data_IF_148435072601
#
_entry.id   IF_148435072601
#
_cell.length_a   1.000
_cell.length_b   1.000
_cell.length_c   1.000
_cell.angle_alpha   90.00
_cell.angle_beta   90.00
_cell.angle_gamma   90.00
#
_symmetry.space_group_name_H-M   'P 1'
#
loop_
_entity.id
_entity.type
_entity.pdbx_description
1 polymer ?
#
# COMPACT_ATOMS: atom_id res chain seq x y z
N UNK A 1 13.92 -10.70 34.43
CA UNK A 1 13.85 -12.20 33.31
C UNK A 1 13.79 -11.47 31.89
N UNK A 2 14.68 -11.49 31.18
CA UNK A 2 14.71 -11.77 29.48
C UNK A 2 15.71 -12.25 29.37
N UNK A 3 15.77 -13.66 29.50
CA UNK A 3 16.91 -14.31 29.04
C UNK A 3 16.56 -14.40 27.42
N UNK A 4 17.31 -13.77 26.26
CA UNK A 4 17.06 -14.19 25.63
C UNK A 4 18.16 -14.62 25.23
N UNK A 5 18.28 -15.95 24.35
CA UNK A 5 19.28 -16.55 23.91
C UNK A 5 20.97 -16.19 23.88
N UNK A 6 21.55 -17.48 24.86
CA UNK A 6 23.01 -17.30 25.22
C UNK A 6 23.78 -17.93 23.41
N UNK A 7 22.97 -18.10 22.14
CA UNK A 7 23.52 -18.84 21.43
C UNK A 7 23.16 -19.01 20.11
N UNK A 8 22.99 -17.45 19.88
CA UNK A 8 22.92 -17.36 18.11
C UNK A 8 24.15 -16.38 17.46
N UNK A 9 25.34 -16.83 17.32
CA UNK A 9 26.00 -16.86 15.96
C UNK A 9 25.08 -16.91 14.93
N UNK A 10 24.92 -15.66 14.27
CA UNK A 10 23.74 -15.84 12.92
C UNK A 10 24.40 -16.38 11.61
N UNK A 11 24.53 -17.30 11.89
CA UNK A 11 25.03 -18.22 10.48
C UNK A 11 23.99 -17.50 9.36
N UNK A 12 24.35 -16.71 8.72
CA UNK A 12 23.68 -16.30 7.29
C UNK A 12 23.99 -17.34 6.29
N UNK A 13 23.06 -18.51 6.08
CA UNK A 13 23.31 -19.41 5.52
C UNK A 13 22.98 -19.28 3.97
N UNK A 14 24.09 -19.00 2.89
CA UNK A 14 23.71 -18.82 1.70
C UNK A 14 24.63 -20.45 1.07
N UNK A 15 23.35 -21.51 0.92
CA UNK A 15 24.02 -22.67 -0.02
C UNK A 15 24.24 -21.89 -1.31
N UNK A 16 25.45 -22.00 -1.99
CA UNK A 16 26.39 -22.90 -2.31
C UNK A 16 27.62 -22.57 -1.97
N UNK A 17 28.57 -22.90 -1.65
CA UNK A 17 30.00 -23.16 -1.97
C UNK A 17 30.52 -22.47 -0.36
N UNK A 18 31.24 -23.53 0.71
CA UNK A 18 31.89 -22.79 1.83
C UNK A 18 32.93 -21.92 2.07
N UNK A 19 32.69 -21.13 2.23
CA UNK A 19 33.13 -19.98 3.16
C UNK A 19 32.21 -19.67 4.86
N UNK A 20 32.62 -19.59 5.91
CA UNK A 20 31.75 -19.33 6.98
C UNK A 20 32.19 -17.95 7.13
N UNK A 21 30.81 -17.44 6.60
CA UNK A 21 31.15 -15.61 6.73
C UNK A 21 30.73 -15.41 8.05
N UNK A 22 31.91 -15.11 8.73
CA UNK A 22 31.63 -14.74 9.95
C UNK A 22 30.73 -13.25 10.41
N UNK A 23 30.14 -12.88 11.08
CA UNK A 23 29.11 -12.11 11.37
C UNK A 23 29.68 -10.96 12.52
N UNK A 24 30.36 -9.39 11.52
CA UNK A 24 31.23 -8.57 12.17
C UNK A 24 30.65 -7.67 13.19
N UNK A 25 29.16 -8.16 13.67
CA UNK A 25 28.14 -7.55 14.20
C UNK A 25 28.44 -8.19 15.41
N UNK A 26 28.64 -6.67 16.62
CA UNK A 26 28.78 -7.75 18.08
C UNK A 26 27.18 -7.47 18.82
N UNK A 27 27.04 -8.08 19.81
CA UNK A 27 25.99 -8.23 20.46
C UNK A 27 25.64 -6.60 20.70
N UNK A 28 26.32 -5.42 20.76
CA UNK A 28 25.53 -4.36 20.79
C UNK A 28 25.25 -3.66 19.73
N UNK A 29 25.81 -3.96 18.49
CA UNK A 29 25.00 -3.72 17.41
C UNK A 29 24.30 -4.07 16.71
N UNK A 30 23.64 -5.53 17.70
CA UNK A 30 22.30 -6.09 17.10
C UNK A 30 21.42 -5.28 18.12
N UNK A 31 21.51 -5.22 19.66
CA UNK A 31 20.75 -4.54 20.23
C UNK A 31 20.67 -3.38 20.10
N UNK A 32 21.57 -2.54 18.96
CA UNK A 32 21.10 -0.64 18.72
C UNK A 32 20.23 -0.93 17.87
N UNK A 33 20.27 -2.32 16.47
CA UNK A 33 19.33 -2.05 15.57
C UNK A 33 18.04 -2.84 15.98
N UNK A 34 17.79 -3.17 16.86
CA UNK A 34 16.65 -3.60 17.83
C UNK A 34 15.97 -2.35 18.62
N UNK A 35 16.99 -1.21 19.19
CA UNK A 35 16.33 -0.02 19.61
C UNK A 35 16.15 0.68 18.64
N UNK A 36 16.79 1.11 17.23
CA UNK A 36 16.34 1.80 16.30
C UNK A 36 14.91 1.42 15.54
N UNK A 37 14.80 0.03 16.21
CA UNK A 37 13.50 -0.54 14.89
C UNK A 37 12.17 -0.73 15.80
N UNK A 38 12.34 -0.26 17.32
CA UNK A 38 11.08 -0.15 18.27
C UNK A 38 10.73 1.77 18.09
N UNK A 39 12.28 2.28 18.34
CA UNK A 39 12.14 4.06 17.93
C UNK A 39 11.59 4.41 16.71
N UNK A 40 12.16 3.83 15.40
CA UNK A 40 11.48 3.72 14.49
C UNK A 40 9.97 3.74 14.55
N UNK A 41 9.27 2.40 14.62
CA UNK A 41 7.48 2.26 15.14
C UNK A 41 7.17 3.04 15.79
N UNK A 42 7.49 3.74 17.00
CA UNK A 42 6.91 4.31 17.27
C UNK A 42 6.57 5.77 16.85
N UNK A 43 7.40 6.05 16.36
CA UNK A 43 7.64 7.30 15.53
C UNK A 43 6.64 7.02 14.46
N UNK A 44 6.66 5.97 13.49
CA UNK A 44 5.28 5.75 12.79
C UNK A 44 3.97 5.44 13.54
N UNK A 45 3.87 5.30 14.84
CA UNK A 45 2.48 5.08 15.20
C UNK A 45 2.09 6.35 15.73
N UNK A 46 3.16 7.61 16.18
CA UNK A 46 2.80 8.82 16.15
C UNK A 46 2.31 9.89 15.15
N UNK A 47 3.10 9.43 14.23
CA UNK A 47 2.34 10.04 12.57
C UNK A 47 1.00 9.25 12.22
N UNK A 48 0.67 8.32 12.47
CA UNK A 48 -0.53 7.65 11.70
C UNK A 48 -1.43 8.05 12.40
N UNK A 49 -1.40 8.96 13.93
CA UNK A 49 -2.41 9.27 14.93
C UNK A 49 -2.66 10.64 14.47
N UNK A 50 -1.51 11.56 13.57
CA UNK A 50 -1.38 13.27 13.58
C UNK A 50 -1.79 13.31 12.26
N UNK A 51 -1.46 12.06 11.53
CA UNK A 51 -1.90 12.78 9.80
C UNK A 51 -2.67 12.09 8.78
N UNK A 52 -4.09 12.10 8.61
CA UNK A 52 -4.80 11.87 7.78
C UNK A 52 -4.65 10.91 6.44
N UNK A 53 -3.51 11.81 5.92
CA UNK A 53 -3.03 11.07 4.60
C UNK A 53 -1.75 10.15 4.48
N UNK A 54 -1.53 9.36 5.94
CA UNK A 54 -0.02 8.89 6.43
C UNK A 54 -0.27 7.82 5.32
N UNK A 55 -1.39 6.59 5.78
CA UNK A 55 -1.62 5.53 5.14
C UNK A 55 -1.07 5.68 3.83
N UNK A 56 -1.51 6.31 3.03
CA UNK A 56 -1.88 6.92 1.32
C UNK A 56 0.28 6.85 1.56
N UNK A 57 0.57 7.62 2.24
CA UNK A 57 2.39 8.27 1.95
C UNK A 57 3.16 6.71 2.66
N UNK A 58 2.69 6.06 3.40
CA UNK A 58 3.40 4.71 3.79
C UNK A 58 3.07 4.17 2.74
N UNK A 59 2.11 3.54 1.88
CA UNK A 59 1.71 2.73 0.69
C UNK A 59 2.95 3.13 -0.39
N UNK A 60 2.66 4.54 -0.62
CA UNK A 60 3.13 5.54 -1.68
C UNK A 60 5.09 5.08 -1.70
N UNK A 61 5.50 5.41 -0.36
CA UNK A 61 7.01 4.58 -0.03
C UNK A 61 7.30 3.72 -0.02
N UNK A 62 6.86 2.28 0.24
CA UNK A 62 6.90 1.37 0.34
C UNK A 62 6.98 1.17 -1.75
N UNK A 63 6.31 1.06 -1.67
CA UNK A 63 6.41 1.08 -4.20
C UNK A 63 7.65 1.95 -4.29
N UNK A 64 7.81 2.81 -3.61
CA UNK A 64 8.53 3.75 -4.38
C UNK A 64 10.44 2.86 -3.99
N UNK A 65 10.23 2.76 -2.69
CA UNK A 65 11.47 1.84 -2.02
C UNK A 65 11.64 0.61 -2.89
N UNK A 66 10.75 -0.14 -3.23
CA UNK A 66 11.19 -1.33 -4.31
C UNK A 66 11.40 -1.26 -5.77
N UNK A 67 10.26 0.20 -6.29
CA UNK A 67 11.09 0.38 -7.49
C UNK A 67 12.59 0.72 -7.81
N UNK A 68 12.94 1.60 -6.68
CA UNK A 68 14.02 2.21 -6.72
C UNK A 68 14.83 1.86 -5.30
N UNK A 69 15.62 0.73 -5.39
CA UNK A 69 16.49 0.37 -4.34
C UNK A 69 17.20 1.15 -4.36
N UNK A 70 18.02 1.47 -3.08
CA UNK A 70 19.11 2.80 -2.91
C UNK A 70 21.03 1.58 -3.83
N UNK A 71 21.17 1.71 -4.50
CA UNK A 71 21.99 1.93 -5.08
C UNK A 71 23.49 2.36 -5.04
N UNK A 72 24.39 1.74 -3.80
CA UNK A 72 24.93 2.79 -3.31
C UNK A 72 26.51 3.21 -4.09
N UNK A 73 26.65 2.92 -5.61
CA UNK A 73 27.53 2.63 -6.53
C UNK A 73 26.77 4.49 -7.36
N UNK A 74 25.42 4.62 -6.97
CA UNK A 74 25.04 5.76 -7.80
C UNK A 74 24.83 6.83 -6.63
N UNK A 75 24.68 6.91 -5.52
CA UNK A 75 25.05 7.59 -4.37
C UNK A 75 26.25 7.94 -4.33
N UNK A 76 27.20 7.24 -4.03
CA UNK A 76 28.57 7.51 -4.34
C UNK A 76 29.15 8.37 -5.26
N UNK A 77 28.37 7.72 -6.52
CA UNK A 77 28.52 8.96 -7.99
C UNK A 77 27.70 10.45 -8.22
N UNK A 78 27.27 10.75 -6.63
CA UNK A 78 26.29 12.08 -7.03
C UNK A 78 27.26 12.86 -5.71
N UNK A 79 27.51 14.19 -6.94
CA UNK A 79 28.15 15.48 -6.57
C UNK A 79 27.42 15.87 -5.40
N UNK A 80 26.06 15.75 -5.07
CA UNK A 80 25.25 16.26 -4.19
C UNK A 80 26.09 15.67 -2.72
N UNK A 81 26.74 14.24 -2.58
CA UNK A 81 27.13 13.98 -1.39
C UNK A 81 28.39 14.68 -0.48
N UNK A 82 28.93 15.34 -2.03
CA UNK A 82 30.33 16.24 -1.54
C UNK A 82 29.54 17.70 -0.81
N UNK A 83 28.56 18.04 -0.63
CA UNK A 83 27.86 19.45 -0.16
C UNK A 83 26.88 18.87 1.36
N UNK A 84 27.10 19.78 2.01
CA UNK A 84 26.34 19.91 3.24
C UNK A 84 24.88 19.54 2.98
N UNK A 85 24.29 18.48 3.18
CA UNK A 85 22.67 18.21 3.40
C UNK A 85 21.54 19.06 3.50
N UNK A 86 21.26 19.97 2.41
CA UNK A 86 20.36 21.13 3.04
C UNK A 86 18.95 20.77 2.72
N UNK A 87 18.64 21.86 3.73
CA UNK A 87 17.39 21.54 4.49
C UNK A 87 15.82 22.25 3.43
N UNK A 88 16.61 22.94 2.15
CA UNK A 88 15.44 24.00 1.30
C UNK A 88 15.40 22.86 0.28
N UNK A 89 13.72 23.00 0.24
CA UNK A 89 13.48 22.39 -1.43
C UNK A 89 13.28 23.22 -2.37
N UNK A 90 13.66 24.36 -2.21
CA UNK A 90 14.59 25.31 -3.53
C UNK A 90 16.05 24.53 -3.83
N UNK A 91 16.39 23.88 -3.38
CA UNK A 91 17.86 23.47 -3.77
C UNK A 91 18.10 22.59 -4.89
N UNK A 92 16.72 22.23 -5.85
CA UNK A 92 16.63 21.54 -7.16
C UNK A 92 17.21 20.01 -6.37
N UNK A 93 17.64 20.04 -5.29
CA UNK A 93 18.10 18.82 -5.33
C UNK A 93 16.98 17.59 -4.23
N UNK A 94 17.18 16.71 -4.68
CA UNK A 94 15.59 15.59 -4.76
C UNK A 94 15.71 15.29 -2.97
N UNK A 95 14.40 15.05 -2.88
CA UNK A 95 14.21 14.76 -1.11
C UNK A 95 15.18 13.71 -0.42
N UNK A 96 15.23 12.71 -1.43
CA UNK A 96 16.00 11.17 -0.89
C UNK A 96 17.61 11.86 -0.52
N UNK A 97 17.93 12.81 -0.84
CA UNK A 97 19.28 13.76 -1.22
C UNK A 97 19.58 14.89 0.01
N UNK A 98 18.38 15.44 1.02
CA UNK A 98 18.02 16.28 1.70
C UNK A 98 17.46 16.31 2.37
N UNK A 99 17.65 16.90 3.61
CA UNK A 99 17.11 17.18 5.45
C UNK A 99 15.41 17.12 4.85
N UNK A 100 14.53 16.93 5.57
CA UNK A 100 12.95 16.82 5.95
C UNK A 100 12.72 18.22 5.81
N UNK A 101 11.57 19.34 5.39
CA UNK A 101 11.60 20.39 5.57
C UNK A 101 10.18 20.50 6.43
N UNK A 102 9.56 19.80 6.43
CA UNK A 102 8.02 20.11 6.96
C UNK A 102 7.75 18.87 7.38
N UNK A 103 6.67 18.57 8.13
CA UNK A 103 5.91 17.52 8.49
C UNK A 103 5.88 16.28 8.01
N UNK A 104 4.95 16.52 6.31
CA UNK A 104 5.08 15.62 5.37
C UNK A 104 6.15 14.83 5.19
N UNK A 105 7.31 15.86 4.74
CA UNK A 105 8.50 15.17 4.78
C UNK A 105 9.34 14.30 5.66
N UNK A 106 9.08 14.96 7.21
CA UNK A 106 9.60 14.36 8.26
C UNK A 106 9.21 12.75 8.36
N UNK A 107 7.74 13.13 8.25
CA UNK A 107 6.65 11.55 7.90
C UNK A 107 7.18 10.50 7.10
N UNK A 108 7.56 11.39 5.70
CA UNK A 108 8.13 10.06 4.66
C UNK A 108 9.74 9.61 5.05
N UNK A 109 10.38 10.42 5.34
CA UNK A 109 11.76 9.84 6.05
C UNK A 109 11.62 9.21 7.00
N UNK A 110 10.34 9.14 7.92
CA UNK A 110 10.62 8.34 9.23
C UNK A 110 9.69 6.67 8.82
N UNK A 111 9.18 6.57 7.34
CA UNK A 111 8.44 5.62 7.00
C UNK A 111 9.93 5.45 6.23
N UNK A 112 10.72 5.87 5.32
CA UNK A 112 11.71 5.07 5.01
C UNK A 112 12.66 4.29 5.75
N UNK A 113 12.83 4.91 6.61
CA UNK A 113 13.99 4.53 8.18
C UNK A 113 12.93 3.17 8.32
N UNK A 114 11.52 3.17 8.60
CA UNK A 114 11.25 1.98 9.35
C UNK A 114 11.09 0.96 8.49
N UNK A 115 10.96 0.67 6.94
CA UNK A 115 11.15 -0.07 5.93
C UNK A 115 12.78 -0.43 5.87
N UNK A 116 13.94 0.20 5.84
CA UNK A 116 15.29 -0.17 5.53
C UNK A 116 15.56 -0.82 7.34
N UNK A 117 15.06 -0.23 8.51
CA UNK A 117 15.79 -0.77 9.49
C UNK A 117 14.93 -2.26 10.11
N UNK A 118 13.61 -2.46 9.37
CA UNK A 118 12.79 -3.84 9.28
C UNK A 118 13.57 -4.97 8.46
N UNK A 119 13.63 -4.29 7.18
CA UNK A 119 14.68 -5.11 6.44
C UNK A 119 15.81 -5.40 6.68
N UNK A 120 16.56 -4.84 7.56
CA UNK A 120 17.94 -5.21 8.16
C UNK A 120 17.70 -5.85 9.18
N UNK A 121 16.38 -5.75 10.22
CA UNK A 121 16.82 -6.85 11.54
C UNK A 121 15.98 -7.91 10.95
N UNK A 122 14.96 -8.05 9.79
CA UNK A 122 14.60 -9.63 9.02
C UNK A 122 15.59 -10.03 8.63
N UNK A 123 16.19 -9.57 7.80
CA UNK A 123 17.56 -9.87 7.25
C UNK A 123 19.21 -11.03 8.21
N UNK A 124 19.09 -9.55 9.35
CA UNK A 124 19.88 -10.11 10.25
C UNK A 124 19.20 -11.73 11.25
N UNK A 125 17.80 -11.58 11.62
CA UNK A 125 17.18 -12.84 11.81
C UNK A 125 17.25 -14.20 10.84
N UNK A 126 17.39 -13.62 9.36
CA UNK A 126 16.79 -14.73 8.83
C UNK A 126 15.69 -14.76 8.49
N UNK A 127 14.46 -13.93 9.10
CA UNK A 127 13.29 -14.29 8.82
C UNK A 127 13.04 -13.33 7.46
N UNK A 128 11.78 -13.95 7.04
CA UNK A 128 11.85 -13.75 5.51
C UNK A 128 10.19 -13.02 5.67
N UNK A 129 10.41 -11.69 5.03
CA UNK A 129 9.10 -10.64 5.12
C UNK A 129 7.60 -11.41 4.78
N UNK A 130 6.69 -11.39 5.52
CA UNK A 130 4.95 -12.10 4.84
C UNK A 130 4.20 -10.60 4.99
N UNK A 131 4.71 -10.08 6.06
CA UNK A 131 3.48 -8.80 6.01
C UNK A 131 3.19 -7.72 5.39
N UNK A 132 4.42 -7.40 4.38
CA UNK A 132 4.58 -6.22 3.52
C UNK A 132 4.62 -7.23 2.15
N UNK A 133 4.09 -6.81 1.01
CA UNK A 133 3.03 -5.78 0.62
C UNK A 133 1.72 -5.59 1.75
N UNK A 134 1.26 -4.57 1.91
CA UNK A 134 -0.04 -4.80 3.04
C UNK A 134 -1.00 -5.43 2.21
N UNK A 135 -0.75 -5.31 0.65
CA UNK A 135 -2.11 -6.03 -0.31
C UNK A 135 -1.20 -6.83 -0.75
N UNK A 136 -1.54 -8.27 -0.48
CA UNK A 136 -1.09 -9.72 -1.33
C UNK A 136 -1.95 -9.96 -2.08
N UNK A 137 -1.28 -9.96 -3.63
CA UNK A 137 -1.15 -10.82 -4.80
C UNK A 137 -2.41 -11.57 -4.99
N UNK A 138 -2.32 -12.57 -4.22
CA UNK A 138 -2.34 -13.89 -3.91
C UNK A 138 -4.32 -13.73 -3.59
N UNK A 139 -4.39 -12.38 -2.64
CA UNK A 139 -5.78 -12.59 -2.26
C UNK A 139 -6.84 -11.47 -2.99
N UNK A 140 -6.18 -11.34 -4.38
CA UNK A 140 -7.11 -10.29 -5.57
C UNK A 140 -7.76 -11.29 -6.75
N UNK A 141 -8.75 -10.70 -6.32
CA UNK A 141 -9.46 -11.32 -7.44
C UNK A 141 -8.87 -10.74 -8.52
N UNK A 142 -9.40 -11.74 -10.09
CA UNK A 142 -8.66 -10.95 -11.30
C UNK A 142 -10.12 -10.74 -12.19
N UNK A 143 -9.89 -10.25 -13.38
CA UNK A 143 -11.39 -10.21 -14.21
C UNK A 143 -11.31 -11.76 -14.54
N UNK A 144 -12.83 -11.99 -15.49
CA UNK A 144 -13.26 -13.36 -15.27
C UNK A 144 -13.00 -14.32 -14.07
N UNK A 145 -12.69 -14.26 -13.06
CA UNK A 145 -13.10 -14.95 -11.84
C UNK A 145 -14.38 -15.31 -11.35
N UNK A 146 -14.78 -16.25 -11.19
CA UNK A 146 -16.14 -16.91 -10.39
C UNK A 146 -16.01 -16.19 -8.91
N UNK A 147 -16.88 -15.68 -8.81
CA UNK A 147 -17.19 -15.41 -6.89
C UNK A 147 -18.49 -15.92 -6.67
N UNK A 148 -18.60 -16.18 -5.58
CA UNK A 148 -19.49 -16.51 -4.62
C UNK A 148 -19.89 -15.88 -4.29
N UNK A 149 -21.58 -15.60 -4.27
CA UNK A 149 -22.30 -14.30 -4.19
C UNK A 149 -23.05 -14.20 -2.67
N UNK A 150 -23.22 -15.63 -2.30
CA UNK A 150 -23.91 -16.15 -0.92
C UNK A 150 -24.04 -15.21 -0.36
N UNK A 151 -23.46 -14.78 0.61
CA UNK A 151 -22.93 -13.76 1.51
C UNK A 151 -22.31 -11.99 0.98
N UNK A 152 -22.06 -12.12 -0.02
CA UNK A 152 -21.85 -10.40 -0.34
C UNK A 152 -22.89 -9.59 -0.44
N UNK A 153 -22.82 -8.49 -0.11
CA UNK A 153 -23.52 -7.27 0.14
C UNK A 153 -23.45 -6.52 -1.42
N UNK A 154 -24.19 -6.60 -2.42
CA UNK A 154 -24.36 -6.50 -3.90
C UNK A 154 -25.17 -5.04 -3.99
N UNK A 155 -24.38 -4.57 -4.41
CA UNK A 155 -25.21 -2.96 -5.35
C UNK A 155 -25.41 -3.01 -6.59
N UNK A 156 -26.76 -3.38 -7.17
CA UNK A 156 -27.25 -3.08 -8.93
C UNK A 156 -26.71 -1.56 -8.80
N UNK A 157 -26.05 -1.43 -10.43
CA UNK A 157 -25.88 -0.41 -11.29
C UNK A 157 -25.74 -0.37 -12.74
N UNK A 158 -26.42 0.58 -13.47
CA UNK A 158 -26.51 0.64 -14.79
C UNK A 158 -24.96 1.14 -14.99
N UNK A 159 -23.66 1.00 -15.80
CA UNK A 159 -22.46 1.40 -16.22
C UNK A 159 -22.58 1.82 -17.70
N UNK A 160 -22.61 2.98 -17.67
CA UNK A 160 -22.37 3.76 -19.24
C UNK A 160 -21.24 4.14 -19.80
N UNK A 161 -21.01 3.36 -20.58
CA UNK A 161 -19.49 3.48 -21.19
C UNK A 161 -19.92 4.70 -22.74
N UNK A 162 -18.68 5.17 -23.52
CA UNK A 162 -19.16 5.69 -24.39
C UNK A 162 -20.52 4.97 -25.40
N UNK A 163 -20.48 3.80 -25.51
CA UNK A 163 -21.30 3.62 -26.58
C UNK A 163 -22.59 2.43 -26.08
N UNK A 164 -22.06 2.45 -25.02
CA UNK A 164 -23.15 0.43 -24.04
C UNK A 164 -23.26 1.10 -22.90
N UNK A 165 -25.02 0.97 -22.30
CA UNK A 165 -25.15 0.71 -21.51
C UNK A 165 -25.45 -0.73 -20.68
N UNK A 166 -24.26 -1.03 -19.81
CA UNK A 166 -24.40 -2.60 -19.63
C UNK A 166 -24.99 -2.32 -18.19
N UNK A 167 -26.10 -3.61 -17.21
CA UNK A 167 -26.44 -3.58 -16.03
C UNK A 167 -25.51 -4.60 -15.44
N UNK A 168 -24.78 -4.50 -14.36
CA UNK A 168 -23.79 -4.77 -13.91
C UNK A 168 -23.98 -4.75 -12.12
N UNK A 169 -23.30 -5.82 -11.12
CA UNK A 169 -24.11 -5.61 -9.67
C UNK A 169 -22.03 -5.05 -9.28
N UNK A 170 -22.01 -4.19 -8.27
CA UNK A 170 -20.76 -3.56 -7.85
C UNK A 170 -21.13 -4.52 -6.67
N UNK A 171 -19.66 -5.23 -6.70
CA UNK A 171 -19.33 -5.96 -4.86
C UNK A 171 -18.96 -5.02 -3.98
N UNK A 172 -19.50 -5.32 -2.56
CA UNK A 172 -19.15 -4.18 -1.73
C UNK A 172 -17.74 -4.88 -1.10
N UNK A 173 -15.98 -4.96 -1.38
CA UNK A 173 -15.45 -5.27 -0.53
C UNK A 173 -14.26 -4.02 -0.51
N UNK A 174 -13.80 -3.89 0.51
CA UNK A 174 -12.82 -3.49 1.09
C UNK A 174 -11.45 -2.70 0.41
N UNK A 175 -11.38 -4.04 -0.39
CA UNK A 175 -9.94 -4.02 -0.95
C UNK A 175 -10.25 -3.81 -2.33
N UNK A 176 -10.86 -4.21 -3.21
CA UNK A 176 -10.94 -3.79 -4.62
C UNK A 176 -12.47 -3.26 -5.02
N UNK A 177 -12.14 -2.69 -6.02
CA UNK A 177 -13.28 -2.28 -6.72
C UNK A 177 -13.56 -3.26 -7.60
N UNK A 178 -14.85 -4.00 -7.31
CA UNK A 178 -15.56 -5.45 -8.03
C UNK A 178 -16.99 -5.25 -8.88
N UNK A 179 -16.63 -5.37 -10.41
CA UNK A 179 -18.06 -5.36 -11.16
C UNK A 179 -18.16 -6.73 -11.71
N UNK A 180 -19.25 -7.12 -11.37
CA UNK A 180 -19.56 -8.67 -11.92
C UNK A 180 -21.07 -8.59 -12.94
N UNK A 181 -20.70 -9.45 -13.44
CA UNK A 181 -22.53 -10.26 -13.93
C UNK A 181 -22.82 -11.11 -13.70
N UNK A 182 -24.05 -11.80 -13.46
CA UNK A 182 -24.42 -12.63 -12.53
C UNK A 182 -24.24 -14.11 -13.48
N UNK A 183 -23.58 -15.04 -13.38
CA UNK A 183 -24.16 -16.35 -14.25
C UNK A 183 -24.92 -17.52 -13.88
N UNK A 184 -25.50 -17.40 -15.52
CA UNK A 184 -26.46 -17.97 -15.41
C UNK A 184 -26.74 -19.42 -15.29
N UNK A 185 -25.05 -20.15 -15.44
CA UNK A 185 -25.16 -21.12 -15.01
C UNK A 185 -24.94 -21.50 -13.58
N UNK A 186 -24.95 -20.45 -12.58
CA UNK A 186 -24.68 -21.07 -11.27
C UNK A 186 -25.43 -19.95 -10.30
N UNK A 187 -26.99 -19.98 -10.19
CA UNK A 187 -27.65 -19.38 -8.97
C UNK A 187 -26.66 -19.23 -8.19
N UNK A 188 -26.20 -17.33 -7.77
CA UNK A 188 -25.72 -17.35 -6.64
C UNK A 188 -24.31 -17.03 -6.47
N UNK A 189 -23.45 -17.27 -8.10
CA UNK A 189 -22.28 -16.57 -8.37
C UNK A 189 -22.72 -15.65 -9.90
N UNK A 190 -21.49 -14.99 -9.30
CA UNK A 190 -21.09 -13.80 -10.42
C UNK A 190 -19.70 -14.02 -11.17
N UNK A 191 -19.56 -13.30 -12.36
CA UNK A 191 -18.13 -14.00 -13.07
C UNK A 191 -17.83 -12.26 -13.07
N UNK A 192 -16.35 -11.74 -13.11
CA UNK A 192 -15.86 -10.63 -12.74
C UNK A 192 -15.45 -10.15 -13.78
N UNK A 193 -15.84 -8.96 -14.13
CA UNK A 193 -15.88 -8.00 -15.44
C UNK A 193 -14.73 -7.30 -15.49
N UNK A 194 -14.44 -6.70 -14.38
CA UNK A 194 -13.69 -5.13 -14.01
C UNK A 194 -13.61 -5.08 -12.87
N UNK A 195 -12.16 -5.33 -12.20
CA UNK A 195 -11.51 -5.51 -10.84
C UNK A 195 -10.70 -4.62 -11.05
N UNK A 196 -10.26 -3.61 -10.00
CA UNK A 196 -9.11 -2.63 -9.80
C UNK A 196 -8.91 -2.49 -7.79
N UNK A 197 -8.01 -2.13 -7.68
CA UNK A 197 -7.48 -1.78 -6.54
C UNK A 197 -8.57 -0.60 -6.03
N UNK A 198 -9.11 -0.54 -5.01
CA UNK A 198 -9.90 0.40 -4.03
C UNK A 198 -8.73 1.91 -3.95
N UNK A 199 -7.54 1.51 -3.54
CA UNK A 199 -6.77 2.97 -3.54
C UNK A 199 -7.03 3.59 -5.18
N UNK A 200 -7.18 3.54 -5.87
CA UNK A 200 -7.40 4.22 -7.25
C UNK A 200 -8.77 4.52 -7.65
N UNK A 201 -9.78 4.60 -6.93
CA UNK A 201 -10.63 4.98 -7.71
C UNK A 201 -10.98 6.01 -6.67
N UNK A 202 -11.80 7.33 -7.75
CA UNK A 202 -12.21 8.41 -7.42
C UNK A 202 -13.33 8.18 -7.57
N UNK A 203 -14.23 8.95 -6.80
CA UNK A 203 -15.88 9.12 -6.77
C UNK A 203 -16.61 10.29 -7.15
N UNK A 204 -17.25 10.60 -8.08
CA UNK A 204 -17.19 12.43 -7.85
C UNK A 204 -19.14 12.19 -8.16
N UNK A 205 -19.89 12.71 -7.78
CA UNK A 205 -21.50 13.37 -8.10
C UNK A 205 -21.85 13.55 -9.11
N UNK A 206 -22.84 13.39 -9.91
CA UNK A 206 -23.27 13.45 -10.70
C UNK A 206 -23.90 14.88 -10.72
N UNK A 207 -24.03 15.97 -11.91
CA UNK A 207 -24.52 17.23 -11.17
C UNK A 207 -26.13 17.22 -11.65
N UNK A 208 -26.59 16.75 -12.74
CA UNK A 208 -28.12 16.46 -12.58
C UNK A 208 -28.75 15.54 -12.44
N UNK A 209 -27.94 14.55 -11.98
CA UNK A 209 -28.88 12.97 -11.61
C UNK A 209 -28.23 12.81 -10.30
N UNK A 210 -29.08 12.55 -9.05
CA UNK A 210 -28.56 12.23 -7.58
C UNK A 210 -28.77 10.73 -7.67
N UNK A 211 -28.87 10.03 -8.36
CA UNK A 211 -28.72 8.42 -8.53
C UNK A 211 -27.58 8.09 -9.36
N UNK A 212 -26.78 9.10 -9.74
CA UNK A 212 -25.75 9.09 -10.56
C UNK A 212 -24.29 9.27 -9.99
N UNK A 213 -23.73 8.12 -10.22
CA UNK A 213 -21.92 8.83 -9.66
C UNK A 213 -20.80 8.39 -10.65
N UNK A 214 -20.35 9.54 -10.96
CA UNK A 214 -19.34 9.30 -11.75
C UNK A 214 -17.80 8.72 -11.17
N UNK A 215 -17.69 7.64 -11.93
CA UNK A 215 -16.30 6.47 -11.21
C UNK A 215 -15.02 6.67 -11.87
N UNK A 216 -13.99 7.10 -11.74
CA UNK A 216 -12.54 7.17 -12.71
C UNK A 216 -11.54 6.65 -11.40
N UNK A 217 -11.73 5.61 -12.40
CA UNK A 217 -9.93 5.07 -12.09
C UNK A 217 -8.30 5.19 -12.79
N UNK A 218 -7.42 5.11 -12.32
CA UNK A 218 -6.29 5.59 -12.50
C UNK A 218 -5.29 4.55 -12.03
N UNK A 219 -4.07 3.93 -13.01
CA UNK A 219 -3.04 3.40 -12.64
C UNK A 219 -1.94 4.54 -11.96
N UNK A 220 -1.71 3.86 -10.67
CA UNK A 220 -0.46 4.61 -9.99
C UNK A 220 0.75 4.82 -10.99
N UNK A 221 0.75 6.41 -10.97
CA UNK A 221 1.83 6.66 -11.57
C UNK A 221 3.80 6.37 -11.66
N UNK A 222 3.80 5.20 -12.83
CA UNK A 222 4.82 4.38 -12.74
C UNK A 222 6.50 5.48 -12.99
N UNK A 223 5.98 6.72 -13.44
CA UNK A 223 7.05 7.94 -14.08
C UNK A 223 6.95 9.60 -13.47
N UNK A 224 7.88 10.19 -13.20
CA UNK A 224 7.64 11.01 -13.08
C UNK A 224 7.63 12.33 -14.02
N UNK A 225 7.42 11.81 -15.34
CA UNK A 225 7.95 12.54 -16.69
C UNK A 225 7.06 12.12 -17.88
N UNK A 226 5.44 11.64 -17.40
CA UNK A 226 3.85 11.59 -18.54
C UNK A 226 3.40 12.38 -17.76
N UNK A 227 2.56 13.81 -18.63
CA UNK A 227 2.48 14.62 -17.61
C UNK A 227 0.64 14.12 -17.96
N UNK A 228 0.24 13.00 -18.98
CA UNK A 228 -1.17 12.34 -18.77
C UNK A 228 -1.48 10.89 -18.76
N UNK A 229 -1.65 10.03 -17.85
CA UNK A 229 -1.89 9.05 -17.93
C UNK A 229 -3.85 8.95 -18.09
N UNK A 230 -4.08 8.44 -19.19
CA UNK A 230 -5.46 7.96 -19.46
C UNK A 230 -6.54 7.27 -18.23
N UNK A 231 -7.04 7.50 -17.85
CA UNK A 231 -8.06 5.97 -16.48
C UNK A 231 -8.78 5.67 -17.30
N UNK A 232 -8.27 4.27 -16.57
CA UNK A 232 -8.60 3.04 -16.93
C UNK A 232 -10.12 2.82 -17.10
N UNK A 233 -10.79 3.40 -16.37
CA UNK A 233 -12.22 2.86 -16.15
C UNK A 233 -12.14 4.74 -15.93
N UNK A 234 -13.44 5.32 -16.93
CA UNK A 234 -13.79 6.67 -16.64
C UNK A 234 -14.98 6.52 -17.10
N UNK A 235 -16.55 6.34 -16.53
CA UNK A 235 -17.65 6.05 -16.82
C UNK A 235 -18.52 6.23 -15.43
N UNK A 236 -19.96 6.64 -16.29
CA UNK A 236 -21.06 7.14 -15.22
C UNK A 236 -21.68 5.82 -14.66
N UNK A 237 -22.39 5.93 -13.69
CA UNK A 237 -23.32 4.75 -12.86
C UNK A 237 -24.02 5.09 -12.29
N UNK A 238 -25.01 4.46 -12.97
CA UNK A 238 -26.74 5.06 -12.16
C UNK A 238 -27.56 3.68 -11.55
N UNK A 239 -27.88 4.57 -10.60
CA UNK A 239 -28.00 3.58 -9.57
C UNK A 239 -29.73 3.38 -9.32
N UNK A 240 -30.64 1.99 -9.21
CA UNK A 240 -31.95 2.40 -8.83
C UNK A 240 -32.55 3.72 -8.19
N UNK A 241 -32.07 3.81 -7.30
CA UNK A 241 -32.66 4.92 -6.40
C UNK A 241 -31.14 5.34 -5.47
N UNK A 242 -31.63 6.82 -5.01
CA UNK A 242 -30.47 7.52 -4.34
C UNK A 242 -30.10 6.98 -3.01
N UNK A 243 -30.39 6.22 -2.28
CA UNK A 243 -30.44 5.57 -1.00
C UNK A 243 -28.55 4.80 -1.74
N UNK A 244 -28.74 3.73 -2.55
CA UNK A 244 -28.18 2.78 -3.17
C UNK A 244 -26.96 3.31 -3.95
N UNK A 245 -27.09 4.52 -4.37
CA UNK A 245 -26.21 5.66 -4.89
C UNK A 245 -25.45 5.64 -3.37
N UNK A 246 -26.11 6.89 -2.63
CA UNK A 246 -25.23 6.61 -1.90
C UNK A 246 -24.42 5.80 -1.15
N UNK A 247 -25.13 4.75 -0.83
CA UNK A 247 -24.34 3.32 -0.11
C UNK A 247 -23.18 3.01 -1.11
N UNK A 248 -23.49 2.88 -2.07
CA UNK A 248 -21.93 2.84 -3.11
C UNK A 248 -21.00 3.83 -2.92
N UNK A 249 -21.30 5.30 -2.84
CA UNK A 249 -20.55 6.32 -2.55
C UNK A 249 -19.90 6.20 -1.20
N UNK A 250 -20.27 5.52 -0.04
CA UNK A 250 -19.89 5.60 0.89
C UNK A 250 -19.28 4.11 1.32
N UNK A 251 -19.47 3.15 0.49
CA UNK A 251 -18.32 1.76 0.81
C UNK A 251 -17.52 2.18 -0.20
N UNK A 252 -17.00 3.02 -1.22
CA UNK A 252 -16.11 3.41 -2.63
C UNK A 252 -15.48 4.16 -1.36
N UNK A 253 -15.93 5.20 -0.85
CA UNK A 253 -14.68 6.36 0.10
C UNK A 253 -14.42 5.70 1.25
N UNK A 254 -15.05 5.21 2.24
CA UNK A 254 -14.50 4.77 3.28
C UNK A 254 -14.37 3.24 2.83
N UNK A 255 -14.07 2.65 2.35
CA UNK A 255 -13.78 1.05 2.07
C UNK A 255 -12.10 1.38 1.88
N UNK A 256 -11.74 2.18 1.13
CA UNK A 256 -10.24 2.60 1.10
C UNK A 256 -9.67 2.99 2.31
N UNK A 257 -10.24 3.59 3.51
CA UNK A 257 -9.27 3.96 4.60
C UNK A 257 -9.61 2.96 5.60
N UNK A 258 -10.76 2.46 5.89
CA UNK A 258 -10.85 0.96 6.69
C UNK A 258 -10.29 -0.17 6.64
N UNK A 259 -9.75 -0.36 5.50
CA UNK A 259 -9.10 -1.75 5.09
C UNK A 259 -7.47 -1.29 5.00
N UNK A 260 -6.33 -0.05 5.05
CA UNK A 260 -5.38 0.39 5.13
C UNK A 260 -5.28 0.33 6.87
N UNK A 261 -6.01 0.92 7.50
CA UNK A 261 -6.09 1.31 8.64
C UNK A 261 -6.41 -0.59 9.25
N UNK A 262 -6.99 -1.02 9.03
CA UNK A 262 -7.24 -2.48 9.68
C UNK A 262 -5.69 -3.39 9.78
N UNK A 263 -5.39 -3.17 8.23
CA UNK A 263 -3.90 -3.90 8.16
C UNK A 263 -2.89 -3.24 8.82
N UNK A 264 -2.46 -2.10 8.73
CA UNK A 264 -1.12 -1.30 9.54
C UNK A 264 -1.46 -1.79 10.95
N UNK A 265 -2.69 -1.55 11.46
CA UNK A 265 -3.18 -2.12 12.54
C UNK A 265 -2.48 -3.54 13.04
N UNK A 266 -3.51 -4.27 12.13
CA UNK A 266 -3.16 -5.71 12.40
C UNK A 266 -1.97 -6.12 12.11
N UNK A 267 -1.36 -6.17 11.00
CA UNK A 267 0.15 -6.58 10.52
C UNK A 267 1.39 -5.90 11.06
N UNK A 268 1.54 -4.73 11.25
CA UNK A 268 2.70 -3.72 11.26
C UNK A 268 2.47 -3.42 12.42
N UNK A 269 1.41 -3.11 13.28
CA UNK A 269 1.35 -3.04 14.80
C UNK A 269 1.19 -3.98 15.76
N UNK A 270 0.62 -5.14 15.93
CA UNK A 270 0.43 -6.13 16.79
C UNK A 270 1.23 -7.73 16.00
N UNK A 271 2.62 -7.46 15.97
CA UNK A 271 3.07 -8.85 16.58
C UNK A 271 4.14 -8.83 17.95
N UNK A 272 3.65 -8.27 19.03
CA UNK A 272 3.86 -7.97 20.04
C UNK A 272 2.76 -7.56 21.19
N UNK A 273 2.56 -8.19 22.20
CA UNK A 273 1.62 -8.07 23.11
C UNK A 273 0.04 -9.50 22.66
N UNK A 274 0.73 -10.42 22.14
CA UNK A 274 -0.01 -11.90 22.81
C UNK A 274 0.84 -13.05 23.11
N UNK A 275 1.72 -12.89 23.58
CA UNK A 275 1.76 -13.88 25.21
C UNK A 275 2.18 -12.73 26.12
#
# INVERSE_FOLDING_TARGET
>A
ALSIARNNKIKLKIDENEEEKISYLSDHHLARIEQVHEQSTQELRRHYRQLDTFLDMFEDEYRQMQLNPIRLEYLLKDACMLYPPTATPLSRVEFIKRLPSNEMERARRSIRVFFLIRTLSLELRSITETELPLIQADSVVKETDKLDLSNSDLIACTVHMKDKKERRFLVTDPMQFILIEPDIKRLGWGIVKFCDLMQDVKVANDKEDTRSLHITIHKPINNTYVKSNPPILNAKFTFDDHIRCMTAKQNLTKGRQRYLILYFLFKIQMRFYFV
#
